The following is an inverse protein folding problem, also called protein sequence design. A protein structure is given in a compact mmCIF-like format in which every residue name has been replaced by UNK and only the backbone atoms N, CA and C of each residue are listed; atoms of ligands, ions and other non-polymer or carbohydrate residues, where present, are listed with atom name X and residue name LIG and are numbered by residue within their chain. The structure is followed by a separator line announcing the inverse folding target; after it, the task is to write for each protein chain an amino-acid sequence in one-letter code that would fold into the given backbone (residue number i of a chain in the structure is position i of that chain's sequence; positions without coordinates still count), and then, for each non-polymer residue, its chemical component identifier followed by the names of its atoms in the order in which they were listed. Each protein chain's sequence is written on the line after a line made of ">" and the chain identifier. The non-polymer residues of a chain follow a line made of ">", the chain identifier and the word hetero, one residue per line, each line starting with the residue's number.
data_IF_111721640659
#
_entry.id   IF_111721640659
#
_cell.length_a   1.000
_cell.length_b   1.000
_cell.length_c   1.000
_cell.angle_alpha   90.00
_cell.angle_beta   90.00
_cell.angle_gamma   90.00
#
_symmetry.space_group_name_H-M   'P 1'
#
loop_
_entity.id
_entity.type
_entity.pdbx_description
1 polymer ?
#
# COMPACT_ATOMS: atom_id res chain seq x y z
N UNK A 1 -46.15 -6.08 47.50
CA UNK A 1 -46.23 -4.41 46.28
C UNK A 1 -44.85 -4.53 45.78
N UNK A 2 -44.88 -4.98 44.22
CA UNK A 2 -43.85 -4.68 43.87
C UNK A 2 -43.27 -3.20 43.21
N UNK A 3 -42.10 -2.75 43.51
CA UNK A 3 -41.94 -1.10 43.55
C UNK A 3 -42.21 -0.61 41.97
N UNK A 4 -42.72 0.31 41.60
CA UNK A 4 -42.56 1.04 40.10
C UNK A 4 -41.36 0.78 39.99
N UNK A 5 -41.47 0.53 38.22
CA UNK A 5 -39.78 0.56 37.43
C UNK A 5 -40.26 1.74 37.29
N UNK A 6 -38.72 2.72 37.20
CA UNK A 6 -38.20 4.08 36.99
C UNK A 6 -38.96 4.33 35.69
N UNK A 7 -39.07 5.62 35.19
CA UNK A 7 -39.24 5.50 33.48
C UNK A 7 -37.61 5.42 32.59
N UNK A 8 -37.68 4.72 31.66
CA UNK A 8 -36.97 4.89 31.11
C UNK A 8 -36.86 6.39 29.94
N UNK A 9 -35.68 7.08 29.95
CA UNK A 9 -35.74 7.77 29.41
C UNK A 9 -36.08 7.85 27.47
N UNK A 10 -36.93 9.05 27.05
CA UNK A 10 -37.61 8.92 25.87
C UNK A 10 -36.65 8.52 24.66
N UNK A 11 -37.04 7.58 23.77
CA UNK A 11 -35.84 6.44 22.52
C UNK A 11 -35.69 7.75 21.70
N UNK A 12 -36.28 8.93 22.05
CA UNK A 12 -36.06 10.27 20.71
C UNK A 12 -34.55 11.10 20.74
N UNK A 13 -34.38 11.13 22.25
CA UNK A 13 -33.13 12.05 23.00
C UNK A 13 -31.89 11.15 23.03
N UNK A 14 -32.06 10.30 22.89
CA UNK A 14 -30.93 8.68 22.64
C UNK A 14 -30.64 8.84 21.39
N UNK A 15 -31.47 8.77 19.94
CA UNK A 15 -31.17 8.45 19.36
C UNK A 15 -30.24 10.07 18.05
N UNK A 16 -30.37 11.34 19.05
CA UNK A 16 -30.23 12.49 18.57
C UNK A 16 -28.37 12.61 18.90
N UNK A 17 -28.31 12.18 20.28
CA UNK A 17 -27.49 12.73 20.69
C UNK A 17 -26.17 11.33 20.30
N UNK A 18 -26.67 10.35 20.56
CA UNK A 18 -25.93 9.44 18.92
C UNK A 18 -25.03 9.87 18.10
N UNK A 19 -26.23 9.94 17.10
CA UNK A 19 -26.18 10.65 15.66
C UNK A 19 -25.21 11.48 15.54
N UNK A 20 -25.45 12.47 16.23
CA UNK A 20 -24.42 13.71 16.49
C UNK A 20 -22.90 13.31 17.29
N UNK A 21 -22.86 12.38 17.73
CA UNK A 21 -21.93 12.38 18.70
C UNK A 21 -20.53 11.41 17.29
N UNK A 22 -21.64 10.32 16.42
CA UNK A 22 -21.47 9.55 15.35
C UNK A 22 -20.49 10.12 14.24
N UNK A 23 -21.66 11.41 13.89
CA UNK A 23 -20.75 12.59 13.24
C UNK A 23 -19.81 13.18 13.14
N UNK A 24 -19.43 13.75 14.63
CA UNK A 24 -18.54 14.68 14.91
C UNK A 24 -17.24 13.29 15.14
N UNK A 25 -17.28 12.05 15.63
CA UNK A 25 -16.26 11.35 15.71
C UNK A 25 -16.11 11.32 14.17
N UNK A 26 -17.19 10.48 12.99
CA UNK A 26 -16.76 10.55 11.85
C UNK A 26 -16.17 11.51 10.84
N UNK A 27 -16.76 12.90 11.57
CA UNK A 27 -15.85 14.16 10.81
C UNK A 27 -14.73 14.64 11.37
N UNK A 28 -14.55 14.27 12.38
CA UNK A 28 -12.83 14.10 13.16
C UNK A 28 -12.05 13.18 12.83
N UNK A 29 -12.71 11.81 12.06
CA UNK A 29 -11.90 10.61 11.73
C UNK A 29 -11.36 9.79 12.82
N UNK A 30 -12.22 9.66 13.94
CA UNK A 30 -11.82 9.02 15.28
C UNK A 30 -12.75 7.82 14.51
N UNK A 31 -12.75 7.34 14.04
CA UNK A 31 -12.89 5.14 13.92
C UNK A 31 -12.43 4.55 14.77
N UNK A 32 -13.34 3.33 14.68
CA UNK A 32 -13.01 2.03 15.34
C UNK A 32 -11.36 1.69 15.33
N UNK A 33 -10.87 1.72 16.58
CA UNK A 33 -9.51 1.28 16.28
C UNK A 33 -8.93 0.03 16.00
N UNK A 34 -8.37 -0.53 14.45
CA UNK A 34 -8.30 -1.70 14.31
C UNK A 34 -7.11 -2.56 14.66
N UNK A 35 -6.38 -2.01 15.62
CA UNK A 35 -4.93 -2.46 16.21
C UNK A 35 -5.36 -2.87 17.47
N UNK A 36 -4.56 -4.17 18.04
CA UNK A 36 -4.39 -4.72 19.50
C UNK A 36 -3.52 -3.70 20.44
N UNK A 37 -3.87 -3.86 21.43
CA UNK A 37 -3.10 -3.07 22.52
C UNK A 37 -1.48 -3.33 22.38
N UNK A 38 -1.08 -5.20 22.00
CA UNK A 38 -0.01 -5.64 21.81
C UNK A 38 0.67 -4.93 20.10
N UNK A 39 0.06 -4.61 19.20
CA UNK A 39 0.60 -3.80 18.21
C UNK A 39 0.93 -2.92 18.65
N UNK A 40 -0.08 -1.62 19.24
CA UNK A 40 0.40 -0.52 19.54
C UNK A 40 1.81 -0.29 20.36
N UNK A 41 1.76 -0.99 21.28
CA UNK A 41 3.00 -1.18 22.35
C UNK A 41 4.38 -1.75 21.42
N UNK A 42 4.40 -2.84 20.28
CA UNK A 42 5.38 -3.25 19.25
C UNK A 42 5.66 -1.75 18.68
N UNK A 43 4.72 -0.84 18.21
CA UNK A 43 5.09 0.15 17.62
C UNK A 43 5.21 1.39 18.21
N UNK A 44 5.30 1.58 19.68
CA UNK A 44 5.86 2.11 20.52
C UNK A 44 7.35 2.30 20.96
N UNK A 45 7.40 0.38 21.03
CA UNK A 45 8.61 -0.34 21.40
C UNK A 45 9.72 0.03 20.00
N UNK A 46 9.05 -0.27 18.81
CA UNK A 46 10.02 -0.18 17.78
C UNK A 46 10.54 1.29 17.63
N UNK A 47 10.12 2.17 17.51
CA UNK A 47 9.91 3.62 17.26
C UNK A 47 11.32 4.27 18.28
N UNK A 48 11.16 3.57 19.24
CA UNK A 48 12.30 4.07 21.08
C UNK A 48 13.27 3.18 20.61
N UNK A 49 13.40 1.89 19.60
CA UNK A 49 14.53 1.53 19.70
C UNK A 49 15.11 2.20 18.27
N UNK A 50 14.44 2.61 17.25
CA UNK A 50 14.62 3.15 15.87
C UNK A 50 15.29 4.37 16.83
N UNK A 51 15.13 5.53 17.03
CA UNK A 51 15.42 6.81 17.65
C UNK A 51 16.93 6.70 18.66
N UNK A 52 16.72 5.54 19.17
CA UNK A 52 17.84 5.22 20.12
C UNK A 52 19.51 4.70 19.34
N UNK A 53 18.86 4.02 18.34
CA UNK A 53 19.77 3.60 17.47
C UNK A 53 20.65 4.72 17.00
N UNK A 54 19.51 5.39 16.02
CA UNK A 54 19.52 6.51 15.52
C UNK A 54 20.72 7.52 16.22
N UNK A 55 20.52 8.02 17.48
CA UNK A 55 21.21 8.48 18.35
C UNK A 55 22.82 8.49 18.94
N UNK A 56 22.99 7.06 19.09
CA UNK A 56 23.76 5.97 19.07
C UNK A 56 24.85 5.73 18.34
N UNK A 57 24.37 5.66 16.70
CA UNK A 57 24.91 5.33 15.55
C UNK A 57 25.29 6.37 14.79
N UNK A 58 24.68 7.52 14.83
CA UNK A 58 24.63 8.45 13.71
C UNK A 58 25.96 9.68 13.81
N UNK A 59 26.49 9.76 15.34
CA UNK A 59 27.50 10.70 15.64
C UNK A 59 28.44 9.54 15.52
N UNK A 60 28.50 8.20 15.41
CA UNK A 60 29.98 7.35 15.34
C UNK A 60 30.25 7.34 13.83
N UNK A 61 29.10 7.12 13.14
CA UNK A 61 29.32 6.45 11.28
C UNK A 61 29.49 8.19 10.84
N UNK A 62 28.95 9.33 11.07
CA UNK A 62 29.00 9.82 10.04
C UNK A 62 29.19 11.49 10.96
N UNK A 63 29.80 11.67 12.30
CA UNK A 63 30.19 12.83 13.00
C UNK A 63 29.32 13.74 13.64
N UNK A 64 29.54 14.92 13.08
CA UNK A 64 28.66 16.43 14.11
C UNK A 64 27.80 16.13 13.22
N UNK A 65 27.80 15.90 12.06
CA UNK A 65 26.37 16.26 11.13
C UNK A 65 25.91 15.14 11.27
N UNK A 66 25.79 13.80 11.33
CA UNK A 66 25.17 12.49 12.02
C UNK A 66 24.73 13.01 13.70
N UNK A 67 24.59 14.25 14.31
CA UNK A 67 24.06 14.44 15.61
C UNK A 67 22.71 15.00 15.48
N UNK A 68 22.45 15.98 14.12
CA UNK A 68 21.49 16.30 13.65
C UNK A 68 20.85 15.34 13.20
N UNK A 69 19.37 15.04 14.44
CA UNK A 69 17.98 14.79 13.64
C UNK A 69 17.41 15.65 13.31
N UNK A 70 16.98 15.72 11.64
CA UNK A 70 15.93 16.06 11.67
C UNK A 70 14.65 15.43 11.57
N UNK A 71 14.17 16.80 12.29
CA UNK A 71 12.68 16.46 13.47
C UNK A 71 11.70 15.47 12.38
N UNK A 72 11.75 15.41 10.84
CA UNK A 72 11.30 15.31 9.71
C UNK A 72 11.46 13.32 10.00
N UNK A 73 12.65 13.12 10.10
CA UNK A 73 13.22 11.35 11.00
C UNK A 73 12.63 11.11 11.99
N UNK A 74 11.61 11.88 12.94
CA UNK A 74 10.77 11.80 14.24
C UNK A 74 9.60 11.13 13.09
N UNK A 75 8.92 12.17 12.67
CA UNK A 75 7.72 11.60 11.59
C UNK A 75 8.01 10.11 10.83
N UNK A 76 9.11 10.12 10.21
CA UNK A 76 9.49 8.66 9.64
C UNK A 76 9.63 7.49 10.50
N UNK A 77 9.91 7.17 11.38
CA UNK A 77 10.21 6.96 12.27
C UNK A 77 8.58 5.93 13.18
N UNK A 78 7.58 7.22 12.96
CA UNK A 78 6.51 7.03 13.32
C UNK A 78 5.86 5.70 12.25
N UNK A 79 5.90 6.29 10.48
CA UNK A 79 5.55 5.76 9.79
C UNK A 79 6.11 4.35 9.84
N UNK A 80 7.13 4.51 9.99
CA UNK A 80 7.92 2.59 9.81
C UNK A 80 7.91 1.72 10.99
N UNK A 81 7.83 2.19 12.06
CA UNK A 81 6.65 1.40 13.09
C UNK A 81 5.50 1.56 13.16
N UNK A 82 4.59 2.34 13.63
CA UNK A 82 3.16 2.10 13.06
C UNK A 82 2.38 1.61 12.37
N UNK A 83 3.11 1.87 11.04
CA UNK A 83 2.17 1.74 9.74
C UNK A 83 3.75 1.07 8.70
N UNK A 84 4.40 -0.43 8.95
CA UNK A 84 5.52 -0.93 8.16
C UNK A 84 4.90 -1.24 6.86
N UNK A 85 3.73 -1.86 6.39
CA UNK A 85 3.01 -2.17 5.62
C UNK A 85 2.44 -0.77 4.60
N UNK A 86 2.53 0.24 5.31
CA UNK A 86 2.05 1.46 4.00
C UNK A 86 2.76 1.65 3.29
N UNK A 87 2.43 2.06 2.25
CA UNK A 87 3.12 2.79 1.14
C UNK A 87 3.86 3.46 0.86
N UNK A 88 3.68 4.31 2.06
CA UNK A 88 4.60 5.52 2.24
C UNK A 88 5.16 4.72 3.37
N UNK A 89 5.41 4.29 3.90
CA UNK A 89 6.86 3.16 4.39
C UNK A 89 7.68 3.01 4.20
N UNK A 90 7.38 2.12 3.26
CA UNK A 90 8.48 1.52 1.97
C UNK A 90 9.75 1.71 1.71
N UNK A 91 10.61 1.42 1.42
CA UNK A 91 11.97 1.83 1.89
C UNK A 91 12.10 3.12 0.17
N UNK A 92 11.67 2.66 -1.29
CA UNK A 92 11.68 3.55 -2.28
C UNK A 92 11.13 5.36 -2.27
N UNK A 93 9.65 4.98 -1.66
CA UNK A 93 9.22 6.37 -0.78
C UNK A 93 10.02 7.27 0.41
N UNK A 94 10.61 6.30 1.36
CA UNK A 94 11.58 7.25 2.07
C UNK A 94 12.77 7.09 1.44
N UNK A 95 13.84 6.48 0.79
CA UNK A 95 15.04 6.61 0.63
C UNK A 95 14.76 7.98 -0.38
N UNK A 96 14.08 7.56 -1.66
CA UNK A 96 14.11 8.63 -2.68
C UNK A 96 13.09 9.36 -2.51
N UNK A 97 11.87 9.92 -1.50
CA UNK A 97 10.97 11.10 -1.17
C UNK A 97 12.38 11.79 -0.49
N UNK A 98 12.89 11.11 0.87
CA UNK A 98 13.89 12.46 1.38
C UNK A 98 15.06 12.74 0.05
N UNK A 99 15.34 11.87 -0.80
CA UNK A 99 16.45 12.51 -1.69
C UNK A 99 16.00 14.01 -2.50
N UNK A 100 14.78 14.00 -2.97
CA UNK A 100 14.26 14.97 -4.03
C UNK A 100 13.85 16.05 -3.35
N UNK A 101 13.00 15.77 -1.91
CA UNK A 101 12.82 16.57 -0.89
C UNK A 101 14.45 17.64 -0.77
N UNK A 102 15.48 17.10 -0.28
CA UNK A 102 16.01 17.87 0.14
C UNK A 102 16.57 18.18 -0.70
N UNK A 103 16.93 17.99 -2.15
CA UNK A 103 17.40 18.42 -3.01
C UNK A 103 16.65 20.01 -3.55
N UNK A 104 15.37 19.82 -3.66
CA UNK A 104 14.42 20.98 -3.90
C UNK A 104 14.36 21.80 -2.95
N UNK A 105 14.32 21.34 -1.97
CA UNK A 105 14.41 22.59 -0.28
C UNK A 105 15.69 23.49 -0.61
N UNK A 106 16.79 22.62 -0.62
CA UNK A 106 17.99 23.34 -0.61
C UNK A 106 18.39 23.98 -2.20
N UNK A 107 17.79 24.10 -3.22
CA UNK A 107 17.45 24.82 -3.93
C UNK A 107 16.77 25.86 -4.24
N UNK A 108 15.75 25.79 -3.75
CA UNK A 108 14.24 27.00 -2.90
C UNK A 108 15.31 27.72 -2.01
N UNK A 109 16.21 26.76 -1.22
CA UNK A 109 16.86 27.85 0.03
C UNK A 109 18.14 29.09 -1.13
N UNK A 110 18.38 28.01 -1.87
CA UNK A 110 19.07 28.88 -2.64
C UNK A 110 19.08 30.49 -3.78
N UNK A 111 18.42 30.03 -4.25
CA UNK A 111 17.58 30.71 -5.55
C UNK A 111 16.54 31.33 -5.11
N UNK A 112 15.37 31.26 -3.87
CA UNK A 112 14.32 32.40 -3.53
C UNK A 112 15.31 33.29 -2.75
N UNK A 113 15.01 33.98 -2.96
CA UNK A 113 15.49 35.49 -1.54
C UNK A 113 14.72 35.51 -0.76
N UNK A 114 12.69 35.42 -1.08
CA UNK A 114 11.79 35.67 0.06
C UNK A 114 11.56 34.18 0.88
N UNK A 115 11.87 33.94 1.84
CA UNK A 115 11.61 32.91 2.72
C UNK A 115 10.48 32.54 2.94
N UNK A 116 9.32 32.93 2.58
CA UNK A 116 8.39 32.72 2.79
C UNK A 116 7.93 31.49 1.51
N UNK A 117 8.18 32.43 0.41
CA UNK A 117 7.73 31.70 -0.95
C UNK A 117 8.60 30.54 -1.09
N UNK A 118 10.36 30.85 -0.76
CA UNK A 118 11.31 29.63 -0.88
C UNK A 118 10.29 28.56 -0.29
N UNK A 119 9.87 28.62 1.33
CA UNK A 119 9.04 27.34 1.72
C UNK A 119 7.77 26.51 0.87
N UNK A 120 7.52 27.72 0.77
CA UNK A 120 6.01 27.18 -0.15
C UNK A 120 6.38 26.60 -1.48
N UNK A 121 7.61 27.09 -2.25
CA UNK A 121 7.92 26.36 -3.50
C UNK A 121 8.59 24.78 -2.67
N UNK A 122 9.54 25.06 -1.62
CA UNK A 122 10.13 23.80 -1.27
C UNK A 122 8.84 22.56 -1.30
N UNK A 123 8.33 22.98 -0.54
CA UNK A 123 7.21 21.33 -0.34
C UNK A 123 6.56 21.49 -1.45
N UNK A 124 5.55 22.49 -1.88
CA UNK A 124 4.77 22.20 -3.14
C UNK A 124 5.51 21.55 -4.37
N UNK A 125 6.75 21.87 -4.50
CA UNK A 125 8.02 21.12 -5.21
C UNK A 125 8.59 19.82 -4.95
N UNK A 126 8.38 19.30 -3.79
CA UNK A 126 8.87 18.14 -2.93
C UNK A 126 7.55 17.27 -3.04
N UNK A 127 6.62 17.72 -3.19
CA UNK A 127 4.99 16.94 -3.57
C UNK A 127 5.15 16.63 -4.37
N UNK A 128 5.20 17.93 -5.56
CA UNK A 128 4.74 17.38 -7.13
C UNK A 128 5.62 16.57 -7.40
N UNK A 129 7.24 16.66 -7.06
CA UNK A 129 8.40 15.53 -7.50
C UNK A 129 8.27 14.48 -6.76
N UNK A 130 7.82 14.00 -5.65
CA UNK A 130 7.47 12.66 -4.95
C UNK A 130 6.30 12.07 -5.67
N UNK A 131 5.20 12.92 -6.52
CA UNK A 131 4.14 12.38 -7.20
C UNK A 131 4.25 11.63 -8.30
N UNK A 132 5.44 12.19 -9.06
CA UNK A 132 5.98 11.42 -10.25
C UNK A 132 7.19 10.57 -10.57
N UNK A 133 7.53 10.52 -9.56
CA UNK A 133 8.46 9.60 -8.98
C UNK A 133 7.96 8.54 -8.47
N UNK A 134 6.85 8.18 -7.64
CA UNK A 134 6.01 7.16 -7.31
C UNK A 134 6.40 7.48 -5.85
N UNK A 135 6.95 8.59 -5.13
CA UNK A 135 8.01 7.93 -4.00
C UNK A 135 7.48 8.98 -2.82
N UNK A 136 5.97 8.89 -2.68
CA UNK A 136 5.68 10.19 -1.64
C UNK A 136 6.11 9.37 -0.01
N UNK A 137 6.40 10.53 0.31
CA UNK A 137 6.97 9.93 1.67
C UNK A 137 6.81 11.44 2.33
N UNK A 138 5.83 11.84 2.90
CA UNK A 138 4.93 13.06 3.58
C UNK A 138 6.43 13.79 4.60
N UNK A 139 7.27 12.75 5.82
CA UNK A 139 8.37 13.59 6.07
C UNK A 139 9.69 14.42 5.28
N UNK A 140 9.50 13.57 4.03
CA UNK A 140 10.03 14.60 3.14
C UNK A 140 10.07 16.24 2.70
N UNK A 141 8.65 16.61 2.77
CA UNK A 141 8.34 17.18 2.66
C UNK A 141 8.71 18.84 4.24
N UNK A 142 8.72 17.79 5.34
CA UNK A 142 9.13 18.47 6.31
C UNK A 142 10.80 18.98 5.89
N UNK A 143 11.12 18.02 5.39
CA UNK A 143 12.88 18.14 5.12
C UNK A 143 13.13 19.01 4.22
N UNK A 144 12.10 19.48 3.13
CA UNK A 144 12.11 20.04 2.32
C UNK A 144 11.83 21.71 2.91
N UNK A 145 11.15 21.68 3.45
CA UNK A 145 10.99 23.12 4.30
C UNK A 145 12.09 23.46 5.63
N UNK A 146 12.51 22.30 6.63
CA UNK A 146 13.98 22.33 7.55
C UNK A 146 15.26 22.72 6.08
N UNK A 147 14.94 23.07 5.30
CA UNK A 147 16.21 23.31 3.98
C UNK A 147 15.91 24.93 4.09
N UNK A 148 15.04 25.37 4.29
CA UNK A 148 14.79 26.33 3.97
C UNK A 148 14.60 27.48 5.49
N UNK A 149 13.85 26.98 6.42
CA UNK A 149 13.58 27.36 7.49
C UNK A 149 14.56 27.10 8.51
N UNK A 150 15.75 26.18 8.29
CA UNK A 150 16.33 25.52 9.47
C UNK A 150 17.51 26.94 9.79
N UNK A 151 18.17 27.77 9.80
CA UNK A 151 18.81 28.66 10.24
C UNK A 151 19.88 28.27 9.56
N UNK A 152 21.19 29.10 9.73
CA UNK A 152 22.15 28.71 8.94
C UNK A 152 23.48 28.15 8.79
N UNK A 153 22.88 27.24 10.06
CA UNK A 153 23.72 25.85 10.20
C UNK A 153 23.09 25.21 8.85
N UNK A 154 21.94 24.98 8.58
CA UNK A 154 21.37 24.03 7.81
C UNK A 154 21.70 24.83 6.46
N UNK A 155 21.77 25.97 6.35
CA UNK A 155 21.42 26.45 5.15
C UNK A 155 23.06 26.41 4.46
N UNK A 156 23.88 26.44 5.77
CA UNK A 156 25.61 26.29 5.47
C UNK A 156 25.84 25.28 4.65
N UNK A 157 25.52 23.96 4.76
CA UNK A 157 25.00 22.95 4.52
C UNK A 157 25.22 22.40 3.03
N UNK A 158 24.38 23.17 2.17
CA UNK A 158 23.89 23.31 0.62
C UNK A 158 23.48 22.15 0.59
N UNK A 159 24.39 21.31 -0.70
CA UNK A 159 23.57 19.83 -0.68
C UNK A 159 23.83 19.04 -0.08
N UNK A 160 24.91 19.62 0.70
CA UNK A 160 25.61 18.34 1.51
C UNK A 160 24.32 18.31 2.73
N UNK A 161 23.68 18.72 3.06
CA UNK A 161 22.02 18.83 3.77
C UNK A 161 21.53 17.26 3.35
N UNK A 162 21.40 16.92 1.54
CA UNK A 162 20.52 15.88 1.13
C UNK A 162 21.27 14.32 1.96
N UNK A 163 23.20 14.25 1.57
CA UNK A 163 23.68 13.10 2.38
C UNK A 163 23.54 13.06 3.57
N UNK A 164 23.87 14.51 4.19
CA UNK A 164 23.99 14.11 5.36
C UNK A 164 23.57 15.65 6.14
N UNK A 165 22.31 16.06 6.84
CA UNK A 165 21.62 14.67 7.67
C UNK A 165 20.71 13.78 7.20
N UNK A 166 20.13 13.77 6.03
CA UNK A 166 19.16 13.63 5.29
C UNK A 166 19.22 12.09 5.30
N UNK A 167 20.06 11.49 4.11
CA UNK A 167 19.90 10.12 3.57
C UNK A 167 20.31 8.91 4.30
N UNK A 168 21.69 9.34 4.98
CA UNK A 168 22.15 8.63 6.08
C UNK A 168 21.29 8.17 7.46
N UNK A 169 20.12 9.47 8.14
CA UNK A 169 19.46 9.45 9.18
C UNK A 169 18.54 8.33 8.47
N UNK A 170 17.69 8.33 7.15
CA UNK A 170 16.78 7.75 6.20
C UNK A 170 17.47 6.32 5.78
N UNK A 171 18.43 6.19 5.35
CA UNK A 171 19.19 4.59 5.93
C UNK A 171 19.16 3.95 6.91
N UNK A 172 19.84 4.36 7.95
CA UNK A 172 19.88 3.80 9.14
C UNK A 172 18.53 3.50 9.68
N UNK A 173 17.57 4.79 10.05
CA UNK A 173 16.40 4.09 10.12
C UNK A 173 15.73 3.17 9.39
N UNK A 174 15.64 3.19 8.23
CA UNK A 174 15.46 2.00 7.36
C UNK A 174 15.53 0.50 7.55
N UNK A 175 16.77 0.46 7.89
CA UNK A 175 17.92 -0.53 8.08
C UNK A 175 17.92 -1.27 9.65
N UNK A 176 17.35 -0.33 10.47
CA UNK A 176 16.81 -0.30 12.15
C UNK A 176 15.06 -1.25 11.64
N UNK A 177 14.24 -0.25 11.12
CA UNK A 177 13.09 -0.76 10.43
C UNK A 177 13.00 -2.33 10.31
N UNK A 178 14.01 -2.49 9.41
CA UNK A 178 14.14 -3.96 8.75
C UNK A 178 14.30 -5.01 9.79
N UNK A 179 15.59 -4.66 10.70
CA UNK A 179 15.79 -5.65 11.33
C UNK A 179 15.02 -5.84 12.63
N UNK A 180 14.13 -4.34 13.34
CA UNK A 180 13.13 -5.09 14.07
C UNK A 180 12.22 -6.02 13.84
N UNK A 181 11.19 -5.08 12.70
CA UNK A 181 10.07 -5.67 11.93
C UNK A 181 10.09 -7.21 11.38
N UNK A 182 11.14 -7.88 11.03
CA UNK A 182 11.64 -8.82 10.80
C UNK A 182 11.40 -10.06 11.71
N UNK A 183 11.30 -9.74 12.86
CA UNK A 183 11.32 -11.01 13.99
C UNK A 183 9.76 -11.09 13.67
N UNK A 184 8.50 -10.40 13.40
CA UNK A 184 7.35 -10.56 13.70
C UNK A 184 6.95 -10.75 12.17
N UNK A 185 6.24 -12.25 11.96
CA UNK A 185 5.84 -12.36 10.88
C UNK A 185 4.68 -11.30 10.33
N UNK A 186 4.19 -10.98 10.92
CA UNK A 186 2.83 -9.70 10.65
C UNK A 186 3.26 -8.98 10.01
N UNK A 187 4.38 -8.24 10.73
CA UNK A 187 4.96 -7.13 10.66
C UNK A 187 6.13 -6.66 9.71
N UNK A 188 6.86 -8.46 8.59
CA UNK A 188 7.79 -8.35 8.15
C UNK A 188 8.19 -6.97 7.40
N UNK A 189 9.05 -6.31 7.47
CA UNK A 189 9.46 -5.41 6.57
C UNK A 189 10.50 -5.09 5.77
N UNK A 190 10.66 -4.95 4.65
CA UNK A 190 9.56 -4.47 3.69
C UNK A 190 8.68 -5.23 3.22
N UNK A 191 7.25 -4.85 2.75
CA UNK A 191 6.51 -5.84 2.91
C UNK A 191 6.58 -6.91 1.92
N UNK A 192 7.59 -6.66 0.69
CA UNK A 192 7.90 -8.19 -0.04
C UNK A 192 8.22 -8.92 0.72
N UNK A 193 9.13 -8.79 1.93
CA UNK A 193 9.19 -9.96 2.80
C UNK A 193 8.17 -10.52 3.71
N UNK A 194 6.73 -9.89 3.33
CA UNK A 194 5.65 -10.44 4.83
C UNK A 194 5.45 -11.89 4.02
N UNK A 195 5.19 -11.31 2.45
CA UNK A 195 5.08 -12.55 1.86
C UNK A 195 5.87 -13.44 2.38
N UNK A 196 6.74 -13.74 1.92
CA UNK A 196 7.38 -14.79 1.99
C UNK A 196 7.59 -16.33 2.90
N UNK A 197 6.76 -17.32 3.30
CA UNK A 197 6.59 -18.21 3.79
C UNK A 197 5.71 -18.51 4.46
N UNK A 198 3.84 -17.35 3.62
CA UNK A 198 2.55 -17.96 3.69
C UNK A 198 2.08 -18.46 2.69
N UNK A 199 3.09 -19.59 2.05
CA UNK A 199 2.60 -20.33 1.76
C UNK A 199 2.02 -21.57 1.54
N UNK A 200 0.71 -21.72 1.70
CA UNK A 200 -0.23 -22.60 2.46
C UNK A 200 -1.29 -22.10 1.44
N UNK A 201 -1.81 -23.25 0.15
CA UNK A 201 -2.72 -22.38 -0.37
C UNK A 201 -3.88 -22.90 0.47
N UNK A 202 -4.42 -22.02 0.37
CA UNK A 202 -6.07 -21.84 0.62
C UNK A 202 -6.21 -22.98 -0.54
N UNK A 203 -6.80 -24.32 -0.40
CA UNK A 203 -7.18 -25.20 -1.64
C UNK A 203 -8.82 -24.85 -1.74
N UNK A 204 -8.41 -23.42 -2.56
CA UNK A 204 -10.48 -23.42 -3.35
C UNK A 204 -10.64 -24.50 -3.73
N UNK A 205 -11.54 -25.32 -2.94
CA UNK A 205 -11.86 -26.63 -4.28
C UNK A 205 -12.27 -26.16 -5.28
N UNK A 206 -11.57 -26.65 -6.43
CA UNK A 206 -12.39 -26.05 -8.27
C UNK A 206 -13.65 -27.23 -7.59
N UNK A 207 -14.66 -26.15 -7.48
CA UNK A 207 -15.94 -27.09 -7.38
C UNK A 207 -17.10 -26.62 -6.97
N UNK A 208 -16.99 -25.14 -6.07
CA UNK A 208 -18.02 -24.28 -5.55
C UNK A 208 -17.52 -22.99 -6.13
N UNK A 209 -18.62 -23.21 -7.75
CA UNK A 209 -18.72 -21.90 -8.06
C UNK A 209 -20.05 -21.68 -7.08
N UNK A 210 -19.61 -20.78 -5.72
CA UNK A 210 -20.33 -20.45 -4.67
C UNK A 210 -21.31 -18.96 -5.70
N UNK A 211 -22.31 -20.05 -5.83
CA UNK A 211 -23.30 -18.79 -5.17
C UNK A 211 -23.40 -17.46 -5.27
N UNK A 212 -23.01 -16.51 -5.27
CA UNK A 212 -23.82 -14.86 -4.00
C UNK A 212 -23.68 -15.24 -2.96
N UNK A 213 -22.00 -15.88 -1.99
CA UNK A 213 -22.33 -15.43 -0.77
C UNK A 213 -21.53 -13.71 -0.57
N UNK A 214 -22.66 -13.15 -0.77
CA UNK A 214 -22.30 -11.89 0.00
C UNK A 214 -21.44 -11.64 0.83
N UNK A 215 -20.03 -11.28 1.02
CA UNK A 215 -19.48 -10.59 1.67
C UNK A 215 -20.27 -9.50 2.67
N UNK A 216 -20.29 -9.81 4.03
CA UNK A 216 -21.47 -8.40 4.82
C UNK A 216 -20.11 -7.38 5.13
N UNK A 217 -20.44 -6.59 5.72
CA UNK A 217 -19.69 -5.36 6.51
C UNK A 217 -18.99 -5.80 7.47
N UNK A 218 -19.71 -6.87 8.66
CA UNK A 218 -19.37 -7.31 9.81
C UNK A 218 -18.27 -8.58 9.18
N UNK A 219 -18.34 -9.15 8.56
CA UNK A 219 -17.34 -10.32 7.32
C UNK A 219 -16.17 -9.44 7.56
N UNK A 220 -16.33 -8.00 6.59
CA UNK A 220 -14.80 -7.64 6.61
C UNK A 220 -13.78 -6.76 7.46
N UNK A 221 -15.07 -6.58 8.65
CA UNK A 221 -14.63 -5.68 9.97
C UNK A 221 -13.62 -6.56 10.37
N UNK A 222 -14.53 -8.14 10.67
CA UNK A 222 -14.40 -8.80 11.41
C UNK A 222 -12.56 -9.70 10.66
N UNK A 223 -12.29 -9.98 9.20
CA UNK A 223 -11.15 -9.52 8.37
C UNK A 223 -10.26 -8.51 8.84
N UNK A 224 -10.50 -7.30 8.61
CA UNK A 224 -9.51 -6.21 9.21
C UNK A 224 -9.09 -6.77 10.64
N UNK A 225 -9.75 -7.12 11.18
CA UNK A 225 -9.24 -6.78 12.85
C UNK A 225 -8.76 -7.90 12.88
N UNK A 226 -8.52 -8.95 12.35
CA UNK A 226 -7.76 -10.74 12.36
C UNK A 226 -6.39 -10.41 11.49
N UNK A 227 -6.62 -9.45 10.77
CA UNK A 227 -5.14 -8.63 10.09
C UNK A 227 -4.03 -7.96 11.04
N UNK A 228 -4.45 -7.65 12.13
CA UNK A 228 -4.24 -6.53 13.14
C UNK A 228 -2.93 -5.69 12.22
N UNK A 229 -3.30 -5.23 11.82
CA UNK A 229 -2.60 -4.34 10.56
C UNK A 229 -3.19 -2.70 10.43
N UNK A 230 -2.65 -1.74 10.82
CA UNK A 230 -3.01 -0.09 10.14
C UNK A 230 -3.50 -0.44 8.51
N UNK A 231 -4.23 -0.86 8.38
CA UNK A 231 -4.49 -0.15 6.91
C UNK A 231 -5.24 0.99 6.73
N UNK A 232 -5.32 2.10 5.96
CA UNK A 232 -5.74 3.44 6.31
C UNK A 232 -6.95 2.80 4.63
N UNK A 233 -8.13 2.18 4.94
CA UNK A 233 -9.36 2.00 4.39
C UNK A 233 -9.99 1.67 5.57
N UNK A 234 -11.23 1.91 5.61
CA UNK A 234 -12.47 1.73 5.96
C UNK A 234 -13.29 0.33 5.33
N UNK A 235 -13.47 -0.31 6.78
CA UNK A 235 -14.91 -1.38 6.41
C UNK A 235 -16.04 -0.68 4.85
N UNK A 236 -16.23 0.23 4.88
CA UNK A 236 -16.99 0.91 4.05
C UNK A 236 -16.63 1.10 2.52
N UNK A 237 -15.34 1.66 2.60
CA UNK A 237 -14.26 1.69 1.10
C UNK A 237 -14.28 0.21 0.79
N UNK A 238 -13.85 -0.53 1.15
CA UNK A 238 -13.84 -2.30 0.89
C UNK A 238 -15.10 -2.49 0.77
N UNK A 239 -16.31 -2.40 1.13
CA UNK A 239 -17.71 -2.89 0.71
C UNK A 239 -18.39 -2.24 -0.82
N UNK A 240 -17.82 -0.48 -0.30
CA UNK A 240 -18.22 0.23 -2.23
C UNK A 240 -16.85 -0.55 -3.16
N UNK A 241 -15.69 -1.01 -3.01
CA UNK A 241 -14.68 -1.11 -3.52
C UNK A 241 -15.04 -2.85 -4.70
N UNK A 242 -15.98 -4.12 -3.31
CA UNK A 242 -16.15 -5.29 -3.63
C UNK A 242 -17.40 -5.08 -4.90
N UNK A 243 -18.29 -3.87 -4.23
CA UNK A 243 -19.69 -3.83 -5.06
C UNK A 243 -19.86 -3.27 -6.35
N UNK A 244 -18.34 -2.31 -6.46
CA UNK A 244 -18.03 -2.04 -7.97
C UNK A 244 -17.64 -2.97 -9.04
N UNK A 245 -16.63 -3.94 -7.90
CA UNK A 245 -15.82 -5.26 -8.81
C UNK A 245 -17.20 -6.25 -9.30
N UNK A 246 -18.35 -6.29 -8.24
CA UNK A 246 -19.37 -7.06 -8.45
C UNK A 246 -19.91 -6.90 -9.73
N UNK A 247 -20.75 -5.67 -10.01
CA UNK A 247 -20.88 -4.78 -10.80
C UNK A 247 -20.14 -4.99 -11.94
N UNK A 248 -18.97 -4.30 -12.13
CA UNK A 248 -18.04 -5.14 -13.24
C UNK A 248 -18.25 -5.92 -13.73
N UNK A 249 -18.21 -6.93 -12.63
CA UNK A 249 -18.03 -8.69 -12.86
C UNK A 249 -19.64 -9.00 -13.60
N UNK A 250 -20.88 -8.66 -13.44
CA UNK A 250 -22.21 -8.58 -13.60
C UNK A 250 -22.07 -8.44 -15.28
N UNK A 251 -21.69 -7.06 -15.47
CA UNK A 251 -21.60 -6.62 -17.29
C UNK A 251 -20.69 -7.07 -18.15
N UNK A 252 -20.58 -7.67 -17.81
CA UNK A 252 -19.42 -8.94 -18.43
C UNK A 252 -19.51 -10.08 -18.09
N UNK A 253 -20.63 -10.29 -18.79
CA UNK A 253 -21.54 -12.03 -18.13
C UNK A 253 -21.09 -12.87 -19.30
N UNK A 254 -20.13 -14.39 -19.28
CA UNK A 254 -19.34 -14.63 -20.24
C UNK A 254 -19.18 -15.14 -21.05
N UNK A 255 -19.66 -14.66 -22.40
CA UNK A 255 -19.42 -14.55 -24.03
C UNK A 255 -18.23 -15.76 -23.90
N UNK A 256 -18.67 -16.56 -24.70
CA UNK A 256 -16.96 -17.70 -25.13
C UNK A 256 -16.16 -17.12 -25.51
N UNK A 257 -15.12 -16.76 -24.79
CA UNK A 257 -14.22 -16.28 -25.11
C UNK A 257 -13.09 -17.04 -26.49
N UNK A 258 -13.18 -16.13 -27.82
CA UNK A 258 -12.07 -17.14 -28.63
C UNK A 258 -11.04 -16.10 -28.16
N UNK A 259 -9.72 -17.33 -28.54
CA UNK A 259 -9.08 -17.58 -28.01
C UNK A 259 -7.98 -16.99 -29.41
N UNK A 260 -7.40 -15.66 -29.53
CA UNK A 260 -6.15 -15.68 -30.55
C UNK A 260 -5.37 -15.32 -30.12
N UNK A 261 -4.54 -15.36 -31.11
CA UNK A 261 -2.72 -14.97 -31.07
C UNK A 261 -2.71 -13.57 -30.53
N UNK A 262 -1.59 -13.23 -29.81
CA UNK A 262 -1.09 -12.43 -29.42
C UNK A 262 -1.68 -11.35 -28.27
N UNK A 263 -3.21 -12.12 -27.85
CA UNK A 263 -4.36 -11.68 -26.86
C UNK A 263 -3.49 -12.01 -25.49
N UNK A 264 -4.22 -11.44 -24.50
CA UNK A 264 -3.15 -11.57 -23.08
C UNK A 264 -4.85 -12.00 -22.59
N UNK A 265 -4.92 -13.02 -21.41
CA UNK A 265 -5.86 -13.96 -20.88
C UNK A 265 -5.60 -14.00 -19.29
N UNK A 266 -6.56 -13.60 -18.21
CA UNK A 266 -6.42 -13.68 -17.07
C UNK A 266 -7.26 -15.56 -16.71
N UNK A 267 -6.41 -16.10 -15.65
CA UNK A 267 -7.28 -17.22 -15.47
C UNK A 267 -8.31 -17.29 -14.46
N UNK A 268 -9.00 -15.97 -13.96
CA UNK A 268 -10.01 -15.80 -13.58
C UNK A 268 -9.92 -16.28 -11.96
N UNK A 269 -8.75 -16.50 -10.85
CA UNK A 269 -8.46 -16.21 -9.74
C UNK A 269 -8.39 -15.36 -9.41
N UNK A 270 -8.21 -15.22 -7.83
CA UNK A 270 -7.94 -13.52 -6.94
C UNK A 270 -6.70 -14.22 -6.57
N UNK A 271 -5.75 -13.29 -5.54
CA UNK A 271 -5.03 -13.11 -4.69
C UNK A 271 -3.38 -13.94 -5.34
N UNK A 272 -2.88 -14.76 -4.82
CA UNK A 272 -1.02 -15.24 -5.51
C UNK A 272 -1.52 -16.00 -6.26
N UNK A 273 -2.57 -16.77 -6.91
CA UNK A 273 -2.73 -17.76 -8.20
C UNK A 273 -2.99 -16.90 -9.70
N UNK A 274 -3.23 -15.59 -9.10
CA UNK A 274 -3.62 -14.51 -10.49
C UNK A 274 -2.89 -14.78 -11.19
N UNK A 275 -3.01 -14.60 -12.54
CA UNK A 275 -1.47 -14.95 -13.35
C UNK A 275 -2.34 -14.64 -14.82
N UNK A 276 -1.85 -13.96 -15.66
CA UNK A 276 -1.86 -13.66 -17.27
C UNK A 276 -0.74 -14.18 -17.87
N UNK A 277 -1.75 -14.89 -18.97
CA UNK A 277 -1.02 -15.18 -20.16
C UNK A 277 -0.98 -14.25 -20.94
N UNK A 278 -0.02 -14.28 -22.01
CA UNK A 278 -0.17 -14.15 -23.61
C UNK A 278 0.68 -15.20 -24.62
N UNK A 279 -0.99 -15.43 -25.41
CA UNK A 279 -0.88 -16.42 -26.21
C UNK A 279 0.25 -16.41 -27.27
N UNK A 280 0.97 -17.05 -27.67
CA UNK A 280 1.94 -16.87 -28.69
C UNK A 280 1.92 -17.53 -29.68
N UNK A 281 1.02 -18.52 -29.86
CA UNK A 281 1.03 -19.25 -31.34
C UNK A 281 -0.44 -20.27 -31.07
N UNK A 282 -1.19 -20.71 -32.06
CA UNK A 282 -2.27 -21.91 -31.76
C UNK A 282 -1.81 -22.96 -32.83
N UNK A 283 -1.50 -23.67 -32.79
CA UNK A 283 -0.95 -24.71 -33.28
C UNK A 283 -2.23 -25.64 -34.10
N UNK A 284 -2.74 -26.21 -35.03
CA UNK A 284 -3.76 -27.39 -35.72
C UNK A 284 -5.31 -26.49 -35.68
N UNK A 285 -5.05 -25.43 -35.53
CA UNK A 285 -6.10 -24.48 -35.23
C UNK A 285 -7.83 -25.37 -36.17
N UNK A 286 -7.61 -25.75 -36.39
CA UNK A 286 -8.45 -26.53 -37.73
C UNK A 286 -8.92 -27.99 -37.06
N UNK A 287 -8.58 -28.49 -36.16
CA UNK A 287 -8.53 -29.42 -35.20
C UNK A 287 -9.07 -29.33 -33.83
N UNK A 288 -10.14 -29.39 -33.23
CA UNK A 288 -9.83 -29.28 -32.07
C UNK A 288 -9.63 -30.04 -30.84
N UNK A 289 -9.55 -31.37 -31.84
CA UNK A 289 -8.36 -32.56 -30.58
C UNK A 289 -6.88 -32.00 -30.57
N UNK A 290 -6.75 -31.55 -31.85
CA UNK A 290 -5.10 -31.44 -32.09
C UNK A 290 -4.60 -30.43 -31.46
N UNK A 291 -5.25 -28.98 -31.29
CA UNK A 291 -5.17 -27.68 -31.35
C UNK A 291 -4.35 -27.69 -30.12
N UNK A 292 -3.03 -26.86 -29.94
CA UNK A 292 -2.40 -26.72 -28.76
C UNK A 292 -1.84 -25.20 -28.99
N UNK A 293 -2.77 -24.45 -27.36
CA UNK A 293 -1.97 -23.18 -27.24
C UNK A 293 -0.80 -23.12 -26.72
N UNK A 294 -0.06 -22.65 -27.25
CA UNK A 294 2.01 -22.08 -26.76
C UNK A 294 1.57 -20.70 -26.11
N UNK A 295 2.20 -20.69 -25.02
CA UNK A 295 1.71 -19.13 -23.83
C UNK A 295 3.21 -18.78 -23.54
N UNK A 296 3.18 -17.79 -22.95
CA UNK A 296 4.17 -17.17 -21.86
C UNK A 296 3.61 -16.56 -20.85
N UNK A 297 3.99 -17.10 -19.25
CA UNK A 297 3.31 -16.37 -18.46
C UNK A 297 3.91 -14.80 -18.03
N UNK A 298 3.03 -13.76 -18.41
CA UNK A 298 3.54 -12.45 -18.41
C UNK A 298 3.45 -11.43 -17.17
N UNK A 299 2.34 -12.16 -16.00
CA UNK A 299 2.53 -11.83 -14.85
C UNK A 299 1.82 -13.07 -13.89
N UNK A 300 2.30 -12.70 -12.93
CA UNK A 300 1.84 -14.40 -11.84
C UNK A 300 3.44 -14.58 -11.16
N UNK A 301 2.45 -16.02 -10.47
CA UNK A 301 3.85 -16.67 -10.51
C UNK A 301 5.11 -17.14 -10.80
N UNK A 302 4.49 -17.72 -11.99
CA UNK A 302 5.50 -17.99 -13.17
C UNK A 302 5.79 -17.35 -14.02
N UNK A 303 6.29 -16.33 -13.71
CA UNK A 303 6.59 -14.78 -14.48
C UNK A 303 7.51 -15.29 -15.40
N UNK A 304 7.38 -15.19 -16.38
CA UNK A 304 8.23 -15.88 -17.74
C UNK A 304 8.30 -17.48 -18.40
N UNK A 305 7.77 -18.36 -17.37
CA UNK A 305 7.76 -19.50 -17.92
C UNK A 305 6.92 -19.07 -19.35
N UNK A 306 7.28 -20.18 -20.31
CA UNK A 306 6.57 -20.50 -21.54
C UNK A 306 6.16 -21.84 -21.42
N UNK A 307 4.88 -22.47 -21.55
CA UNK A 307 4.07 -24.06 -21.79
C UNK A 307 3.72 -23.88 -22.88
N UNK A 308 2.55 -25.15 -22.80
CA UNK A 308 1.68 -25.24 -24.04
C UNK A 308 0.96 -25.93 -23.36
N UNK A 309 -0.96 -26.10 -23.78
CA UNK A 309 -1.83 -26.90 -23.24
C UNK A 309 -2.53 -27.20 -24.54
N UNK A 310 -3.60 -28.02 -24.28
CA UNK A 310 -4.52 -28.57 -25.58
C UNK A 310 -5.58 -27.25 -25.49
N UNK A 311 -5.94 -26.81 -26.77
CA UNK A 311 -6.93 -25.84 -26.33
C UNK A 311 -8.22 -25.68 -25.52
N UNK A 312 -8.78 -27.00 -25.51
CA UNK A 312 -9.85 -27.09 -24.03
C UNK A 312 -9.60 -26.90 -23.17
N UNK A 313 -8.02 -27.20 -22.62
CA UNK A 313 -7.50 -27.20 -21.32
C UNK A 313 -6.88 -25.70 -21.02
N UNK A 314 -7.00 -24.83 -22.16
CA UNK A 314 -6.07 -23.44 -21.92
C UNK A 314 -7.56 -22.68 -22.09
N UNK A 315 -8.69 -22.93 -22.57
CA UNK A 315 -10.34 -22.60 -22.26
C UNK A 315 -10.52 -22.59 -21.11
N UNK A 316 -10.43 -23.71 -20.28
CA UNK A 316 -10.74 -24.06 -19.07
C UNK A 316 -9.84 -23.10 -17.85
N UNK A 317 -8.67 -22.90 -18.06
CA UNK A 317 -7.63 -21.58 -17.85
C UNK A 317 -7.55 -20.27 -18.01
N UNK A 318 -7.69 -19.87 -19.29
CA UNK A 318 -8.12 -18.56 -19.78
C UNK A 318 -9.18 -18.16 -19.54
N UNK A 319 -9.91 -17.77 -18.47
CA UNK A 319 -11.45 -17.91 -18.04
C UNK A 319 -11.57 -16.06 -18.34
N UNK A 320 -10.78 -15.25 -18.86
CA UNK A 320 -10.95 -13.52 -19.41
C UNK A 320 -9.83 -13.57 -19.62
N UNK A 321 -10.51 -12.28 -21.00
CA UNK A 321 -9.62 -11.42 -21.89
C UNK A 321 -9.63 -10.68 -20.78
N UNK A 322 -7.94 -10.04 -21.04
CA UNK A 322 -7.63 -8.63 -20.45
C UNK A 322 -6.72 -7.85 -21.39
N UNK A 323 -7.01 -6.84 -21.22
CA UNK A 323 -6.04 -5.75 -21.62
C UNK A 323 -5.16 -4.85 -20.79
N UNK A 324 -4.26 -4.03 -20.68
CA UNK A 324 -3.11 -3.02 -19.87
C UNK A 324 -3.51 -2.07 -20.31
N UNK A 325 -4.30 -1.37 -19.06
CA UNK A 325 -4.54 0.15 -19.04
C UNK A 325 -3.77 0.28 -17.96
N UNK A 326 -3.55 1.98 -17.74
CA UNK A 326 -2.68 2.49 -16.97
C UNK A 326 -1.72 1.55 -16.01
N UNK A 327 -1.08 0.37 -16.40
CA UNK A 327 0.01 -0.70 -15.85
C UNK A 327 -0.66 -1.75 -15.07
N UNK A 328 -2.33 -1.27 -14.99
CA UNK A 328 -3.22 -2.56 -14.42
C UNK A 328 -4.06 -3.15 -15.37
N UNK A 329 -3.68 -4.74 -14.98
CA UNK A 329 -4.53 -5.61 -16.09
C UNK A 329 -6.25 -5.68 -15.74
N UNK A 330 -6.49 -5.12 -16.72
CA UNK A 330 -8.36 -5.03 -16.40
C UNK A 330 -8.99 -6.08 -17.91
N UNK A 331 -10.14 -6.10 -17.35
CA UNK A 331 -10.96 -7.51 -18.09
C UNK A 331 -11.50 -6.52 -19.93
N UNK A 332 -11.32 -6.86 -20.90
CA UNK A 332 -11.70 -6.15 -21.92
C UNK A 332 -13.00 -6.70 -21.93
N UNK A 333 -13.74 -5.37 -22.37
CA UNK A 333 -15.27 -5.45 -22.54
C UNK A 333 -15.51 -6.78 -23.85
N UNK A 334 -16.95 -7.53 -23.48
CA UNK A 334 -17.05 -8.02 -25.15
C UNK A 334 -17.42 -6.62 -25.86
N UNK A 335 -17.06 -6.88 -26.97
CA UNK A 335 -16.97 -6.13 -27.86
C UNK A 335 -18.24 -5.64 -28.59
N UNK A 336 -19.05 -4.61 -28.50
CA UNK A 336 -20.43 -4.27 -29.48
C UNK A 336 -20.01 -4.11 -30.46
#
# INVERSE_FOLDING_TARGET
>A
MPTPLQPLESPEQVSLTIRLRRATASFLGIGPGNTSHREKLLSAIGAFIGILCLNLAAPQLWGEAGMLIATSIGASTVLLFAIPHGPLSQPWPVLLGYSVSAAIGVSCARFIPDPALAAACAVGGAVLAMHYLRCLHPPGGAAALAAVVGGEQVRALGYDYLLSPILYNALLMVAVAVAFNIWFRHRRYPTHLSHIGTRTPVATKAGAAGTGQQVTHEDMAWALQQMDLYVDVSPEDLCELFELAGEHARDSTAAEVAIVPDAYYSNGLTGFQWQVLRVEEIADAGNERRARVYFQVVHGPSLGEHSSLPLKDFRQHARVRVRREQGHWIREAAGR
#
